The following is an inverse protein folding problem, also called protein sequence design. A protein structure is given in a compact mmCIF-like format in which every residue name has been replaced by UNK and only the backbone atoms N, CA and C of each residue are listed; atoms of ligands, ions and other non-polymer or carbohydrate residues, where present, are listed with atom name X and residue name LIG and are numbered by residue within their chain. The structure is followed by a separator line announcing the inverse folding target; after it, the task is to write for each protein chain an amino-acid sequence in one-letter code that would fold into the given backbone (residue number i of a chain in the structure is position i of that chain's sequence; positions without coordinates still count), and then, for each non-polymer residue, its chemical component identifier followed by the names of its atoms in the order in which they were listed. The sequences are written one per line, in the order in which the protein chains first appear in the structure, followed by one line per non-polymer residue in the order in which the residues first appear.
data_IF_163022124763
#
_entry.id   IF_163022124763
#
_cell.length_a   1.000
_cell.length_b   1.000
_cell.length_c   1.000
_cell.angle_alpha   90.00
_cell.angle_beta   90.00
_cell.angle_gamma   90.00
#
_symmetry.space_group_name_H-M   'P 1'
#
loop_
_entity.id
_entity.type
_entity.pdbx_description
1 polymer ?
#
# COMPACT_ATOMS: atom_id res chain seq x y z
N UNK A 1 13.44 10.49 -4.49
CA UNK A 1 12.70 9.58 -5.11
C UNK A 1 12.92 9.22 -6.83
N UNK A 2 13.07 8.07 -6.78
CA UNK A 2 13.23 7.65 -8.67
C UNK A 2 11.82 6.82 -8.68
N UNK A 3 11.12 6.98 -9.92
CA UNK A 3 10.17 5.96 -10.28
C UNK A 3 10.50 5.52 -11.43
N UNK A 4 9.77 4.34 -12.22
CA UNK A 4 10.12 3.15 -12.78
C UNK A 4 8.78 3.95 -13.95
N UNK A 5 8.02 5.12 -14.72
CA UNK A 5 7.09 5.68 -15.13
C UNK A 5 7.56 4.98 -16.94
N UNK A 6 6.48 4.85 -17.81
CA UNK A 6 6.15 4.42 -18.63
C UNK A 6 6.59 5.97 -19.50
N UNK A 7 7.97 5.79 -20.90
CA UNK A 7 8.47 6.28 -21.38
C UNK A 7 7.70 6.91 -22.60
N UNK A 8 7.17 7.43 -23.12
CA UNK A 8 6.02 8.36 -24.16
C UNK A 8 7.16 8.09 -25.27
N UNK A 9 6.42 7.82 -26.19
CA UNK A 9 6.72 8.05 -27.56
C UNK A 9 7.14 9.01 -27.82
N UNK A 10 8.05 8.98 -29.22
CA UNK A 10 8.73 10.27 -29.85
C UNK A 10 7.43 11.33 -29.90
N UNK A 11 7.97 12.53 -29.62
CA UNK A 11 7.10 13.73 -30.28
C UNK A 11 5.76 13.29 -29.22
N UNK A 12 5.19 12.56 -28.21
CA UNK A 12 4.01 12.21 -27.45
C UNK A 12 4.45 13.53 -25.90
N UNK A 13 3.21 14.05 -25.38
CA UNK A 13 3.49 14.37 -23.94
C UNK A 13 3.84 12.71 -22.98
N UNK A 14 4.55 13.60 -22.39
CA UNK A 14 4.77 12.41 -20.89
C UNK A 14 3.73 12.56 -19.89
N UNK A 15 2.57 11.59 -19.89
CA UNK A 15 1.16 11.78 -19.68
C UNK A 15 1.01 10.16 -18.62
N UNK A 16 1.14 10.22 -17.52
CA UNK A 16 0.92 9.36 -16.53
C UNK A 16 -0.80 8.69 -16.44
N UNK A 17 -0.58 7.44 -16.43
CA UNK A 17 -1.95 6.14 -16.34
C UNK A 17 -2.05 7.20 -14.20
N UNK A 18 -3.65 6.69 -14.49
CA UNK A 18 -3.63 6.59 -12.79
C UNK A 18 -3.28 5.67 -12.35
N UNK A 19 -2.65 4.43 -12.13
CA UNK A 19 -1.84 3.53 -11.65
C UNK A 19 -0.43 4.60 -11.34
N UNK A 20 0.33 5.08 -12.27
CA UNK A 20 1.79 5.72 -12.16
C UNK A 20 1.40 7.14 -11.23
N UNK A 21 0.01 7.30 -11.29
CA UNK A 21 -0.14 8.63 -10.43
C UNK A 21 0.25 8.74 -9.01
N UNK A 22 -0.80 7.17 -8.50
CA UNK A 22 -0.83 6.95 -7.55
C UNK A 22 0.34 6.22 -6.88
N UNK A 23 1.38 5.73 -7.84
CA UNK A 23 2.28 5.18 -7.33
C UNK A 23 3.55 6.72 -7.24
N UNK A 24 3.43 8.06 -7.23
CA UNK A 24 3.58 9.34 -7.49
C UNK A 24 3.65 9.20 -6.21
N UNK A 25 2.48 9.20 -5.33
CA UNK A 25 2.08 9.26 -4.12
C UNK A 25 2.36 8.60 -3.01
N UNK A 26 2.82 7.56 -3.66
CA UNK A 26 2.98 5.86 -2.65
C UNK A 26 4.60 6.52 -2.43
N UNK A 27 5.10 6.53 -3.19
CA UNK A 27 6.48 6.85 -2.94
C UNK A 27 7.00 8.32 -2.54
N UNK A 28 5.89 9.57 -3.00
CA UNK A 28 6.57 10.21 -2.21
C UNK A 28 5.99 10.15 -0.42
N UNK A 29 5.07 9.60 -0.09
CA UNK A 29 5.00 9.29 1.39
C UNK A 29 6.70 8.17 2.01
N UNK A 30 6.84 7.78 1.41
CA UNK A 30 8.50 7.07 1.71
C UNK A 30 9.33 8.57 1.48
N UNK A 31 9.25 9.01 1.07
CA UNK A 31 10.26 9.76 1.01
C UNK A 31 9.71 11.28 2.01
N UNK A 32 8.23 11.35 2.50
CA UNK A 32 7.84 12.49 3.77
C UNK A 32 8.08 11.74 4.57
N UNK A 33 8.30 10.03 4.76
CA UNK A 33 8.77 9.82 5.99
C UNK A 33 10.35 9.54 6.36
N UNK A 34 11.02 9.48 5.71
CA UNK A 34 12.68 9.50 5.34
C UNK A 34 13.04 11.27 5.73
N UNK A 35 12.20 12.04 5.00
CA UNK A 35 12.64 13.62 5.32
C UNK A 35 12.59 14.25 7.05
N UNK A 36 11.22 13.41 7.50
CA UNK A 36 10.39 14.39 8.72
C UNK A 36 10.99 13.36 10.06
N UNK A 37 12.02 12.21 9.99
CA UNK A 37 12.44 11.50 10.73
C UNK A 37 13.27 12.35 11.41
N UNK A 38 13.07 12.29 12.66
CA UNK A 38 14.12 13.25 13.58
C UNK A 38 14.50 12.20 14.80
N UNK A 39 15.55 11.38 14.70
CA UNK A 39 15.86 10.73 16.10
C UNK A 39 17.25 10.52 16.58
N UNK A 40 17.28 10.63 17.84
CA UNK A 40 19.32 10.76 17.86
C UNK A 40 19.92 9.82 17.44
N UNK A 41 19.62 8.48 17.46
CA UNK A 41 20.35 7.33 17.22
C UNK A 41 20.22 6.63 15.95
N UNK A 42 20.97 6.98 14.61
CA UNK A 42 20.61 6.33 13.70
C UNK A 42 20.11 4.67 13.71
N UNK A 43 20.48 4.02 14.75
CA UNK A 43 19.69 2.51 14.77
C UNK A 43 18.40 2.48 15.13
N UNK A 44 17.74 2.97 15.28
CA UNK A 44 16.24 3.29 15.86
C UNK A 44 15.86 4.49 14.25
N UNK A 45 16.27 4.32 13.50
CA UNK A 45 16.27 5.32 12.34
C UNK A 45 14.68 4.70 11.21
N UNK A 46 15.12 3.22 11.31
CA UNK A 46 14.25 2.15 10.53
C UNK A 46 13.23 1.54 11.19
N UNK A 47 11.55 1.63 10.67
CA UNK A 47 10.70 1.31 11.10
C UNK A 47 10.86 -0.49 11.24
N UNK A 48 9.57 -0.85 11.83
CA UNK A 48 9.49 -2.38 10.97
C UNK A 48 8.69 -2.28 9.74
N UNK A 49 9.14 -4.00 9.32
CA UNK A 49 8.73 -3.85 7.69
C UNK A 49 7.09 -3.94 7.22
N UNK A 50 6.61 -4.48 8.58
CA UNK A 50 4.86 -3.98 8.60
C UNK A 50 4.10 -2.83 8.94
N UNK A 51 5.23 -1.64 9.00
CA UNK A 51 4.91 -0.52 9.30
C UNK A 51 5.32 0.65 7.87
N UNK A 52 6.32 0.29 7.50
CA UNK A 52 7.01 0.86 6.68
C UNK A 52 5.99 1.28 5.22
N UNK A 53 4.97 0.88 4.66
CA UNK A 53 4.13 1.15 4.01
C UNK A 53 3.11 2.35 4.38
N UNK A 54 2.79 2.13 5.98
CA UNK A 54 1.57 3.51 6.32
C UNK A 54 1.98 4.48 5.47
N UNK A 55 2.71 4.82 5.25
CA UNK A 55 3.35 6.31 5.04
C UNK A 55 2.70 6.59 3.65
N UNK A 56 3.10 5.45 2.96
CA UNK A 56 2.76 5.39 1.52
C UNK A 56 1.81 5.71 1.02
N UNK A 57 0.88 4.09 1.60
CA UNK A 57 -0.30 4.12 0.86
C UNK A 57 -1.10 4.66 2.09
N UNK A 58 -1.32 5.44 2.47
CA UNK A 58 -1.72 6.97 3.30
C UNK A 58 -2.30 7.89 1.99
N UNK A 59 -1.03 8.20 1.90
CA UNK A 59 -0.51 9.62 0.88
C UNK A 59 -1.51 9.21 -0.96
N UNK A 60 -1.87 7.28 -1.20
CA UNK A 60 -2.23 7.66 -1.52
C UNK A 60 -3.70 8.02 -1.95
N UNK A 61 -4.41 7.62 -0.59
CA UNK A 61 -5.75 8.34 -0.43
C UNK A 61 -6.15 9.73 -0.97
N UNK A 62 -5.40 10.75 -1.26
CA UNK A 62 -5.40 11.81 -1.95
C UNK A 62 -5.65 12.17 -3.00
N UNK A 63 -4.67 11.29 -3.62
CA UNK A 63 -4.22 10.67 -5.02
C UNK A 63 -5.66 11.10 -6.07
N UNK A 64 -6.78 10.82 -5.21
CA UNK A 64 -8.04 10.83 -5.96
C UNK A 64 -8.92 11.48 -5.09
N UNK A 65 -9.04 11.96 -4.31
CA UNK A 65 -9.62 13.02 -3.70
C UNK A 65 -10.07 14.42 -4.70
N UNK A 66 -11.58 14.78 -4.73
CA UNK A 66 -11.72 16.01 -6.09
C UNK A 66 -11.39 16.85 -5.74
N UNK A 67 -10.73 17.70 -4.39
CA UNK A 67 -9.43 18.67 -3.99
C UNK A 67 -8.54 18.85 -4.61
N UNK A 68 -7.77 17.54 -4.49
CA UNK A 68 -6.61 17.02 -4.80
C UNK A 68 -6.61 16.98 -6.78
N UNK A 69 -7.33 15.91 -7.38
CA UNK A 69 -7.15 16.14 -8.58
C UNK A 69 -7.96 17.29 -9.46
N UNK A 70 -8.60 18.23 -8.67
CA UNK A 70 -8.89 19.58 -9.36
C UNK A 70 -7.57 20.71 -9.29
N UNK A 71 -6.23 19.93 -8.81
CA UNK A 71 -5.46 21.04 -8.85
C UNK A 71 -4.50 20.32 -9.88
N UNK A 72 -4.38 18.92 -9.67
CA UNK A 72 -3.23 18.42 -10.99
C UNK A 72 -3.51 17.55 -12.27
N UNK A 73 -5.26 16.94 -12.22
CA UNK A 73 -5.65 16.29 -13.09
C UNK A 73 -6.09 16.75 -14.13
N UNK A 74 -5.27 17.99 -14.99
CA UNK A 74 -5.79 18.63 -15.88
C UNK A 74 -5.47 18.01 -17.23
N UNK A 75 -6.37 18.52 -18.34
CA UNK A 75 -6.04 18.21 -19.87
C UNK A 75 -5.04 19.29 -20.15
N UNK A 76 -3.81 18.18 -20.83
CA UNK A 76 -2.55 18.76 -21.01
C UNK A 76 -2.42 19.82 -22.01
N UNK A 77 -3.58 20.06 -22.87
CA UNK A 77 -3.89 20.96 -23.63
C UNK A 77 -4.97 22.09 -23.71
N UNK A 78 -5.91 21.53 -23.04
CA UNK A 78 -7.09 22.75 -22.65
C UNK A 78 -6.88 23.47 -20.94
N UNK A 79 -6.29 22.39 -20.33
CA UNK A 79 -6.38 22.80 -18.72
C UNK A 79 -7.21 22.92 -18.19
N UNK A 80 -8.33 21.90 -18.82
CA UNK A 80 -9.72 21.78 -18.14
C UNK A 80 -9.52 20.40 -17.22
N UNK A 81 -9.81 20.11 -15.98
CA UNK A 81 -9.90 19.76 -14.91
C UNK A 81 -10.71 18.53 -15.22
N UNK A 82 -10.03 17.46 -15.27
CA UNK A 82 -10.68 15.92 -14.99
C UNK A 82 -12.44 15.67 -14.79
N UNK A 83 -13.77 15.42 -15.47
CA UNK A 83 -14.56 15.57 -15.54
C UNK A 83 -15.23 14.51 -14.49
N UNK A 84 -15.96 14.59 -13.52
CA UNK A 84 -16.49 14.30 -12.37
C UNK A 84 -16.85 12.94 -12.42
N UNK A 85 -17.72 12.73 -13.77
CA UNK A 85 -18.29 11.96 -14.09
C UNK A 85 -17.42 10.34 -14.86
N UNK A 86 -15.81 11.04 -14.88
CA UNK A 86 -15.14 10.21 -15.23
C UNK A 86 -14.45 9.88 -13.70
N UNK A 87 -14.08 10.70 -12.89
CA UNK A 87 -13.81 10.14 -11.59
C UNK A 87 -14.36 8.78 -10.93
N UNK A 88 -15.78 9.09 -10.91
CA UNK A 88 -16.75 8.20 -10.24
C UNK A 88 -16.96 6.99 -11.02
N UNK A 89 -16.42 7.14 -12.47
CA UNK A 89 -16.21 5.59 -13.23
C UNK A 89 -14.90 5.11 -12.57
N UNK A 90 -14.08 5.89 -12.13
CA UNK A 90 -12.14 5.28 -11.92
C UNK A 90 -12.87 4.03 -10.52
N UNK A 91 -13.43 5.04 -9.28
CA UNK A 91 -13.95 4.92 -8.28
C UNK A 91 -14.55 3.51 -8.42
N UNK A 92 -15.36 3.44 -9.47
CA UNK A 92 -16.84 1.99 -9.42
C UNK A 92 -15.96 0.96 -10.01
N UNK A 93 -15.03 1.08 -11.10
CA UNK A 93 -13.86 0.67 -11.58
C UNK A 93 -13.21 -0.25 -10.83
N UNK A 94 -12.28 0.49 -9.61
CA UNK A 94 -11.49 0.25 -8.46
C UNK A 94 -11.42 -0.74 -7.58
N UNK A 95 -13.04 -0.81 -7.35
CA UNK A 95 -14.41 -1.49 -6.56
C UNK A 95 -14.31 -2.57 -7.30
N UNK A 96 -13.78 -2.95 -8.58
CA UNK A 96 -14.61 -4.15 -9.22
C UNK A 96 -13.14 -5.23 -9.19
N UNK A 97 -14.23 -6.47 -8.59
CA UNK A 97 -13.16 -7.90 -9.02
C UNK A 97 -12.54 -7.73 -7.48
N UNK A 98 -12.69 -6.91 -6.57
CA UNK A 98 -11.72 -7.25 -4.83
C UNK A 98 -12.12 -8.67 -4.69
N UNK A 99 -12.85 -9.18 -4.38
CA UNK A 99 -12.82 -10.82 -3.78
C UNK A 99 -11.78 -11.27 -4.63
N UNK A 100 -11.19 -11.09 -6.31
CA UNK A 100 -10.19 -11.97 -6.77
C UNK A 100 -8.87 -10.83 -6.29
N UNK A 101 -8.67 -9.95 -6.22
CA UNK A 101 -7.86 -9.24 -6.38
C UNK A 101 -6.98 -9.28 -4.59
N UNK A 102 -8.17 -9.66 -3.42
CA UNK A 102 -8.09 -9.69 -2.53
C UNK A 102 -7.28 -11.31 -1.88
N UNK A 103 -7.85 -12.04 -3.25
CA UNK A 103 -7.47 -13.45 -2.90
C UNK A 103 -6.02 -13.95 -3.96
N UNK A 104 -5.86 -13.22 -4.71
CA UNK A 104 -4.89 -13.14 -5.23
C UNK A 104 -3.51 -12.72 -4.45
N UNK A 105 -4.03 -11.78 -3.85
CA UNK A 105 -2.66 -11.16 -3.15
C UNK A 105 -3.01 -12.16 -1.76
N UNK A 106 -3.83 -12.64 -0.86
CA UNK A 106 -3.46 -12.93 0.07
C UNK A 106 -3.01 -14.87 -0.36
N UNK A 107 -3.06 -14.82 -1.35
CA UNK A 107 -2.61 -16.42 -1.65
C UNK A 107 -0.61 -16.16 -1.76
N UNK A 108 -0.27 -15.01 -2.24
CA UNK A 108 1.26 -14.30 -2.03
C UNK A 108 1.66 -14.36 -0.65
N UNK A 109 0.65 -13.02 -0.24
CA UNK A 109 1.26 -13.54 1.45
C UNK A 109 1.02 -14.90 2.32
N UNK A 110 0.46 -16.22 1.86
CA UNK A 110 0.08 -17.30 2.31
C UNK A 110 1.49 -17.65 2.26
N UNK A 111 1.31 -18.02 0.38
CA UNK A 111 2.87 -18.85 -0.15
C UNK A 111 4.63 -18.22 0.90
N UNK A 112 4.69 -16.85 0.75
CA UNK A 112 5.66 -16.17 2.02
C UNK A 112 5.52 -17.01 2.90
N UNK A 113 4.14 -16.94 3.94
CA UNK A 113 4.74 -17.93 4.99
C UNK A 113 5.27 -19.44 5.15
N UNK A 114 4.19 -19.87 4.13
CA UNK A 114 4.58 -21.30 4.10
C UNK A 114 6.01 -21.68 3.86
N UNK A 115 6.74 -21.39 2.74
CA UNK A 115 7.85 -21.19 2.38
C UNK A 115 9.20 -21.20 3.55
N UNK A 116 8.60 -20.13 4.46
CA UNK A 116 9.24 -19.54 5.76
C UNK A 116 9.24 -20.42 6.68
N UNK A 117 8.42 -20.83 6.98
CA UNK A 117 7.80 -21.94 8.10
C UNK A 117 8.88 -23.24 7.91
N UNK A 118 9.10 -23.73 7.04
CA UNK A 118 10.22 -25.03 6.37
C UNK A 118 11.27 -24.79 7.40
N UNK A 119 11.23 -25.97 7.73
CA UNK A 119 12.72 -26.47 8.84
C UNK A 119 13.75 -26.54 7.73
N UNK A 120 13.72 -27.45 6.72
CA UNK A 120 14.65 -27.66 5.61
C UNK A 120 13.64 -27.22 4.32
N UNK A 121 14.43 -27.29 3.53
CA UNK A 121 14.05 -27.23 2.20
C UNK A 121 15.06 -28.41 1.24
N UNK A 122 14.43 -29.10 0.91
CA UNK A 122 14.97 -30.46 0.11
C UNK A 122 15.74 -29.94 -1.37
N UNK A 123 16.63 -29.99 -1.95
CA UNK A 123 17.62 -29.88 -3.14
C UNK A 123 16.93 -30.21 -4.40
N UNK A 124 16.19 -31.02 -4.05
CA UNK A 124 14.97 -31.49 -5.62
C UNK A 124 13.55 -31.07 -5.00
N UNK A 125 13.28 -29.69 -4.21
CA UNK A 125 12.44 -29.26 -4.43
C UNK A 125 11.37 -28.90 -5.53
N UNK A 126 10.51 -29.77 -5.92
CA UNK A 126 9.44 -29.06 -7.14
C UNK A 126 8.73 -27.45 -6.78
N UNK A 127 8.77 -26.79 -6.81
CA UNK A 127 8.29 -25.58 -6.33
C UNK A 127 7.28 -25.30 -6.73
N UNK A 128 6.96 -25.47 -8.29
CA UNK A 128 5.68 -25.23 -8.75
C UNK A 128 4.64 -26.54 -8.13
N UNK A 129 4.61 -28.22 -7.69
CA UNK A 129 4.06 -28.68 -7.28
C UNK A 129 4.00 -28.30 -5.59
N UNK A 130 5.06 -27.83 -4.75
CA UNK A 130 4.73 -27.05 -3.25
C UNK A 130 3.72 -26.05 -3.33
N UNK A 131 3.84 -24.66 -4.56
CA UNK A 131 2.74 -24.07 -4.07
C UNK A 131 1.07 -24.37 -4.47
N UNK A 132 1.03 -25.20 -5.77
CA UNK A 132 -0.10 -25.66 -5.51
C UNK A 132 -0.44 -26.70 -4.80
N UNK A 133 0.04 -27.11 -4.42
CA UNK A 133 -0.16 -28.25 -3.04
C UNK A 133 -0.65 -27.18 -1.84
N UNK A 134 0.46 -26.35 -1.53
CA UNK A 134 0.32 -25.22 -0.32
C UNK A 134 -1.08 -24.74 -0.59
N UNK A 135 -1.24 -23.83 -1.29
CA UNK A 135 -2.32 -22.95 -1.99
C UNK A 135 -3.91 -23.84 -1.98
N UNK A 136 -3.63 -24.92 -2.42
CA UNK A 136 -4.73 -25.92 -2.57
C UNK A 136 -5.07 -26.07 -1.44
N UNK A 137 -4.75 -26.56 -0.20
CA UNK A 137 -4.38 -26.77 1.69
C UNK A 137 -5.61 -25.57 1.81
N UNK A 138 -4.86 -24.31 1.45
CA UNK A 138 -5.56 -23.63 1.83
C UNK A 138 -6.86 -22.79 1.66
N UNK A 139 -7.63 -23.38 0.11
CA UNK A 139 -8.23 -23.81 -0.15
C UNK A 139 -8.67 -22.25 -1.59
N UNK A 140 -7.55 -22.08 -2.15
CA UNK A 140 -7.37 -21.46 -3.37
C UNK A 140 -7.81 -21.93 -3.95
N UNK A 141 -8.86 -20.87 -5.09
CA UNK A 141 -9.39 -21.96 -6.66
C UNK A 141 -8.67 -21.83 -7.43
N UNK A 142 -8.69 -22.48 -7.79
CA UNK A 142 -7.82 -23.08 -9.44
C UNK A 142 -7.58 -21.89 -10.16
N UNK A 143 -8.87 -21.37 -10.35
CA UNK A 143 -8.91 -20.07 -11.59
C UNK A 143 -8.42 -18.60 -11.00
N UNK A 144 -7.64 -18.60 -9.58
CA UNK A 144 -7.14 -17.69 -9.14
C UNK A 144 -5.81 -17.96 -8.65
N UNK A 145 -4.83 -17.49 -9.75
CA UNK A 145 -3.40 -17.85 -9.56
C UNK A 145 -2.85 -16.71 -8.33
N UNK A 146 -1.97 -17.19 -7.34
CA UNK A 146 -0.47 -16.51 -6.42
C UNK A 146 -0.81 -15.19 -7.47
N UNK A 147 -0.50 -14.08 -6.92
CA UNK A 147 -0.04 -12.83 -7.20
C UNK A 147 1.05 -13.14 -7.71
N UNK A 148 1.99 -13.28 -7.56
CA UNK A 148 3.53 -14.14 -7.91
C UNK A 148 3.63 -15.27 -7.62
N UNK A 149 4.47 -16.04 -8.83
CA UNK A 149 4.68 -17.33 -8.49
C UNK A 149 6.01 -17.37 -8.14
N UNK A 150 6.47 -18.53 -7.56
CA UNK A 150 7.84 -18.98 -6.89
C UNK A 150 8.74 -18.08 -7.44
N UNK A 151 9.04 -18.66 -8.74
CA UNK A 151 10.14 -18.31 -9.16
C UNK A 151 10.07 -16.81 -10.24
N UNK A 152 9.49 -15.93 -9.53
CA UNK A 152 9.45 -14.57 -9.63
C UNK A 152 8.91 -13.97 -8.30
N UNK A 153 9.04 -14.51 -7.83
CA UNK A 153 8.43 -13.91 -6.19
C UNK A 153 9.89 -13.16 -5.61
N UNK A 154 10.57 -11.78 -6.23
CA UNK A 154 11.32 -11.26 -5.70
C UNK A 154 11.81 -10.31 -4.65
N UNK A 155 10.09 -10.05 -4.38
CA UNK A 155 9.39 -9.15 -2.81
C UNK A 155 10.25 -9.90 -1.97
N UNK A 156 9.93 -11.57 -2.04
CA UNK A 156 10.08 -12.18 -0.51
C UNK A 156 11.34 -13.13 -1.06
N UNK A 157 12.09 -13.62 -2.11
CA UNK A 157 12.71 -14.40 -2.21
C UNK A 157 14.19 -13.23 -2.13
N UNK A 158 14.58 -12.34 -2.56
CA UNK A 158 15.27 -11.08 -2.37
C UNK A 158 15.30 -9.74 -2.23
N UNK A 159 13.72 -9.40 -1.83
CA UNK A 159 13.71 -8.17 -2.11
C UNK A 159 13.32 -7.17 -0.73
N UNK A 160 13.68 -8.12 0.33
CA UNK A 160 13.44 -7.58 1.89
C UNK A 160 12.04 -7.74 2.14
N UNK A 161 11.56 -8.25 1.65
CA UNK A 161 9.94 -9.09 2.14
C UNK A 161 9.62 -10.66 2.23
N UNK A 162 11.10 -11.05 3.33
CA UNK A 162 11.33 -12.71 3.52
C UNK A 162 10.06 -12.55 4.57
N UNK A 163 9.23 -13.63 4.79
CA UNK A 163 8.28 -13.70 5.62
C UNK A 163 7.47 -12.45 6.01
N UNK A 164 7.43 -11.15 4.84
CA UNK A 164 6.66 -9.83 4.75
C UNK A 164 6.26 -9.93 3.97
N UNK A 165 5.60 -10.55 3.15
CA UNK A 165 4.85 -10.17 2.34
C UNK A 165 3.51 -9.60 2.54
N UNK A 166 2.78 -9.57 3.58
CA UNK A 166 1.54 -9.31 4.50
C UNK A 166 1.28 -7.98 4.72
N UNK A 167 3.11 -7.69 4.89
CA UNK A 167 2.89 -6.27 5.53
C UNK A 167 1.96 -5.18 4.81
N UNK A 168 1.90 -5.43 3.53
CA UNK A 168 1.38 -4.62 2.46
C UNK A 168 -0.13 -4.37 2.82
N UNK A 169 -1.23 -5.39 3.19
CA UNK A 169 -2.31 -5.87 3.98
C UNK A 169 -2.60 -5.33 4.83
N UNK A 170 -1.71 -5.39 5.89
CA UNK A 170 -1.23 -4.90 7.32
C UNK A 170 -1.37 -3.44 7.38
N UNK A 171 -0.28 -2.78 6.01
CA UNK A 171 -0.67 -1.14 6.28
C UNK A 171 -1.97 -0.85 5.90
N UNK A 172 -2.44 -1.17 4.61
CA UNK A 172 -3.79 -1.02 4.37
C UNK A 172 -4.95 -1.50 5.36
N UNK A 173 -4.85 -1.85 6.69
CA UNK A 173 -5.51 -1.61 7.41
C UNK A 173 -5.02 -0.59 8.37
N UNK A 174 -4.26 -0.52 8.36
CA UNK A 174 -3.94 1.10 9.34
C UNK A 174 -3.74 1.81 9.03
N UNK A 175 -3.46 2.33 7.44
CA UNK A 175 -3.44 3.41 6.32
C UNK A 175 -5.15 4.17 6.22
N UNK A 176 -5.94 3.17 6.28
CA UNK A 176 -7.52 3.43 5.38
C UNK A 176 -7.83 3.57 7.41
N UNK A 177 -7.72 2.89 8.51
CA UNK A 177 -8.27 4.01 9.67
C UNK A 177 -7.34 5.38 9.85
N UNK A 178 -6.14 5.38 9.30
CA UNK A 178 -5.52 6.41 9.76
C UNK A 178 -6.02 7.82 8.48
N UNK A 179 -6.91 7.04 7.30
CA UNK A 179 -7.18 8.23 6.39
C UNK A 179 -8.65 8.82 7.09
N UNK A 180 -9.41 7.69 7.87
CA UNK A 180 -10.63 7.92 8.89
C UNK A 180 -10.53 8.80 9.63
N UNK A 181 -9.47 9.14 10.20
CA UNK A 181 -9.12 10.44 11.57
C UNK A 181 -9.61 11.86 10.64
N UNK A 182 -8.78 11.91 9.57
CA UNK A 182 -9.18 13.21 8.55
C UNK A 182 -10.71 13.54 8.09
N UNK A 183 -11.12 12.25 7.93
CA UNK A 183 -12.27 12.22 7.36
C UNK A 183 -13.62 12.55 8.51
N UNK A 184 -12.89 12.07 9.44
CA UNK A 184 -14.18 12.25 10.85
C UNK A 184 -14.04 13.64 11.27
N UNK A 185 -13.02 14.90 10.93
CA UNK A 185 -12.95 16.14 11.04
C UNK A 185 -13.71 16.82 10.14
N UNK A 186 -14.26 16.06 9.23
CA UNK A 186 -14.92 17.02 7.93
C UNK A 186 -13.84 17.89 6.53
N UNK A 187 -12.54 17.47 7.23
CA UNK A 187 -11.24 18.63 6.42
C UNK A 187 -10.73 17.58 6.92
N UNK A 188 -10.22 17.01 4.98
CA UNK A 188 -9.16 15.72 4.33
C UNK A 188 -7.65 16.35 4.55
N UNK A 189 -7.43 17.84 5.15
CA UNK A 189 -6.62 18.70 5.11
C UNK A 189 -6.45 19.00 6.85
N UNK A 190 -6.76 18.41 7.35
CA UNK A 190 -6.48 19.16 8.65
C UNK A 190 -5.49 19.14 9.53
N UNK A 191 -4.89 19.97 9.74
CA UNK A 191 -3.09 20.06 10.57
C UNK A 191 -3.15 19.53 11.83
N UNK A 192 -4.23 19.47 12.31
CA UNK A 192 -4.23 19.73 13.98
C UNK A 192 -3.81 17.38 13.86
N UNK A 193 -4.80 17.06 12.61
CA UNK A 193 -4.71 15.26 12.44
C UNK A 193 -3.47 15.09 11.63
N UNK A 194 -2.63 15.81 10.94
CA UNK A 194 -1.58 16.30 10.39
C UNK A 194 -0.31 16.29 10.81
N UNK A 195 -0.59 17.08 12.17
CA UNK A 195 0.55 17.54 13.29
C UNK A 195 0.54 16.38 14.05
N UNK A 196 -0.53 15.74 14.36
CA UNK A 196 -0.13 14.08 15.23
C UNK A 196 0.15 12.91 14.49
N UNK A 197 0.14 13.06 12.50
CA UNK A 197 0.55 11.79 12.06
C UNK A 197 1.87 12.31 11.56
N UNK A 198 2.55 13.57 12.13
CA UNK A 198 3.58 13.52 11.58
C UNK A 198 4.90 13.51 12.68
N UNK A 199 4.13 13.99 13.97
CA UNK A 199 4.48 13.46 15.49
C UNK A 199 5.05 12.00 16.01
N UNK A 200 3.55 11.44 15.52
CA UNK A 200 3.91 9.83 16.16
C UNK A 200 3.81 9.17 15.06
N UNK A 201 4.38 9.23 13.26
CA UNK A 201 4.29 8.33 12.85
C UNK A 201 5.05 8.44 12.02
N UNK A 202 5.34 9.69 11.34
CA UNK A 202 6.50 9.93 10.61
C UNK A 202 8.09 9.98 11.23
N UNK A 203 7.59 10.94 12.23
CA UNK A 203 9.41 11.20 12.74
C UNK A 203 9.47 10.32 13.75
N UNK A 204 8.96 9.52 14.53
CA UNK A 204 10.23 9.27 15.55
C UNK A 204 10.56 7.33 15.40
N UNK A 205 10.60 6.93 14.03
CA UNK A 205 11.63 5.88 13.17
C UNK A 205 11.04 4.72 14.13
N UNK A 206 11.80 4.24 15.41
CA UNK A 206 10.93 3.18 15.92
C UNK A 206 11.79 2.62 17.34
N UNK A 207 11.85 4.36 18.09
CA UNK A 207 11.99 4.53 19.64
C UNK A 207 10.72 3.72 20.08
N UNK A 208 9.87 3.52 19.78
CA UNK A 208 8.49 2.46 20.46
C UNK A 208 7.95 1.77 19.89
N UNK A 209 7.47 1.19 20.27
CA UNK A 209 6.38 -0.01 19.10
C UNK A 209 5.53 0.53 18.61
N UNK A 210 5.26 -0.32 17.04
CA UNK A 210 4.74 0.44 15.76
C UNK A 210 2.90 0.54 16.32
N UNK A 211 2.64 -0.30 16.93
CA UNK A 211 1.39 -0.48 17.87
C UNK A 211 1.10 0.65 18.77
N UNK A 212 2.38 1.08 19.58
CA UNK A 212 2.09 2.11 20.37
C UNK A 212 2.24 4.06 20.00
N UNK A 213 2.84 4.10 19.09
CA UNK A 213 2.99 4.79 17.85
C UNK A 213 1.95 5.18 17.20
N UNK A 214 1.11 4.56 16.55
CA UNK A 214 -0.44 4.06 15.94
C UNK A 214 -1.49 4.74 17.12
N UNK A 215 -1.54 3.74 18.24
CA UNK A 215 -2.58 4.16 19.17
C UNK A 215 -2.37 6.10 19.82
N UNK A 216 -1.26 6.25 19.58
CA UNK A 216 -1.02 7.79 20.20
C UNK A 216 -1.43 8.29 19.01
N UNK A 217 -1.10 8.22 18.04
CA UNK A 217 -1.85 9.37 16.80
C UNK A 217 -3.38 9.08 16.47
N UNK A 218 -3.46 7.53 16.48
CA UNK A 218 -5.39 7.63 16.20
C UNK A 218 -5.96 7.68 17.68
N UNK A 219 -5.56 7.28 18.56
CA UNK A 219 -6.43 7.58 19.56
C UNK A 219 -6.61 5.47 20.48
N UNK A 220 -6.72 4.65 19.22
CA UNK A 220 -7.20 3.60 19.47
C UNK A 220 -6.42 2.54 18.36
N UNK A 221 -6.85 1.25 18.60
CA UNK A 221 -6.25 0.17 18.02
C UNK A 221 -6.87 0.59 16.28
N UNK A 222 -6.38 0.02 15.00
CA UNK A 222 -6.81 0.12 14.11
C UNK A 222 -8.17 -0.96 13.94
N UNK A 223 -9.22 -0.73 13.48
CA UNK A 223 -10.44 -1.45 13.03
C UNK A 223 -10.31 -2.24 11.24
N UNK A 224 -10.76 -3.20 11.23
CA UNK A 224 -11.00 -3.55 9.61
C UNK A 224 -11.68 -2.26 8.64
N UNK A 225 -12.73 -2.39 9.35
CA UNK A 225 -13.78 -1.91 8.46
C UNK A 225 -13.99 -0.50 7.95
N UNK A 226 -12.77 0.22 7.73
CA UNK A 226 -12.31 1.18 6.88
C UNK A 226 -12.02 0.57 5.58
N UNK A 227 -10.97 -0.45 5.79
CA UNK A 227 -10.06 -1.09 4.57
C UNK A 227 -11.27 -1.71 3.81
N UNK A 228 -12.18 -2.60 4.53
CA UNK A 228 -13.40 -3.53 4.09
C UNK A 228 -14.39 -2.28 3.15
N UNK A 229 -14.61 -1.18 3.77
CA UNK A 229 -15.23 0.07 2.54
C UNK A 229 -14.77 0.46 1.80
N UNK A 230 -13.29 0.45 1.75
CA UNK A 230 -12.51 1.04 0.90
C UNK A 230 -12.56 0.17 -0.55
N UNK A 231 -12.01 -1.29 -0.30
CA UNK A 231 -12.16 -2.30 -1.12
C UNK A 231 -13.66 -2.29 -1.83
N UNK A 232 -14.78 -1.78 -1.23
CA UNK A 232 -16.14 -2.03 -1.28
C UNK A 232 -16.56 -3.54 -1.21
N UNK A 233 -16.07 -4.45 -0.27
CA UNK A 233 -16.42 -5.55 0.49
C UNK A 233 -17.50 -5.69 1.45
N UNK A 234 -17.98 -4.22 1.91
CA UNK A 234 -18.85 -3.87 2.92
C UNK A 234 -19.75 -2.81 2.78
#
# INVERSE_FOLDING_TARGET
MVCNFTKPAAGQPALLSADEANTLFHEFGHALHNLFKDVHYYGVASVPRDFVELPSQIDEHWAFEPEVLNVYAKHYQTGEVIPAGLVEKMDKSGKYGQGFATAEYLAASLLDMDYHVLKEIPDDMDVMQFEAETLGKRGLLKQIPSRYRTTYFNHTMGGGYTAGYYSYIWAEVLDCDAYEAYKETGDIFNQEVAGKFRKYILTPGCIDDAMDMYVNFRGKEPGIDPLLKNRGLK
#
